data_IF_197105504047
#
_entry.id   IF_197105504047
#
_cell.length_a   1.000
_cell.length_b   1.000
_cell.length_c   1.000
_cell.angle_alpha   90.00
_cell.angle_beta   90.00
_cell.angle_gamma   90.00
#
_symmetry.space_group_name_H-M   'P 1'
#
loop_
_entity.id
_entity.type
_entity.pdbx_description
1 polymer ?
#
# COMPACT_ATOMS: atom_id res chain seq x y z
N UNK A 1 -1.65 -17.20 -14.95
CA UNK A 1 -1.73 -16.13 -15.75
C UNK A 1 -2.84 -15.19 -16.69
N UNK A 2 -3.88 -16.25 -17.11
CA UNK A 2 -4.83 -15.78 -18.17
C UNK A 2 -5.69 -15.32 -17.28
N UNK A 3 -6.54 -15.38 -16.54
CA UNK A 3 -7.77 -15.18 -15.00
C UNK A 3 -6.91 -13.63 -14.80
N UNK A 4 -5.86 -12.97 -14.29
CA UNK A 4 -5.15 -12.43 -13.46
C UNK A 4 -5.44 -10.75 -14.93
N UNK A 5 -4.88 -11.57 -16.04
CA UNK A 5 -4.93 -10.67 -17.09
C UNK A 5 -6.08 -10.16 -17.55
N UNK A 6 -6.68 -11.04 -17.43
CA UNK A 6 -8.67 -10.95 -17.82
C UNK A 6 -9.48 -9.68 -16.85
N UNK A 7 -9.00 -10.43 -15.43
CA UNK A 7 -9.63 -9.28 -14.21
C UNK A 7 -8.84 -7.77 -14.47
N UNK A 8 -7.61 -7.49 -15.11
CA UNK A 8 -6.84 -5.79 -15.08
C UNK A 8 -7.75 -5.36 -16.34
N UNK A 9 -7.73 -6.12 -17.52
CA UNK A 9 -8.84 -5.64 -18.73
C UNK A 9 -10.15 -5.27 -18.55
N UNK A 10 -10.69 -6.06 -17.31
CA UNK A 10 -11.86 -5.89 -16.87
C UNK A 10 -12.57 -4.68 -16.02
N UNK A 11 -11.00 -4.33 -15.04
CA UNK A 11 -11.15 -3.40 -14.19
C UNK A 11 -10.68 -1.93 -15.11
N UNK A 12 -9.69 -1.70 -16.31
CA UNK A 12 -9.60 -1.17 -17.23
C UNK A 12 -11.26 -0.65 -17.68
N UNK A 13 -11.86 -1.64 -18.12
CA UNK A 13 -13.47 -1.00 -18.49
C UNK A 13 -14.58 -0.65 -17.29
N UNK A 14 -14.45 -0.76 -16.19
CA UNK A 14 -14.85 -0.67 -15.23
C UNK A 14 -14.53 1.07 -15.08
N UNK A 15 -13.48 1.31 -15.21
CA UNK A 15 -12.73 2.74 -14.51
C UNK A 15 -13.51 3.49 -15.91
N UNK A 16 -13.49 2.70 -17.10
CA UNK A 16 -14.01 4.17 -18.25
C UNK A 16 -15.37 4.09 -18.06
N UNK A 17 -16.42 3.66 -17.29
CA UNK A 17 -17.69 3.19 -16.94
C UNK A 17 -17.98 4.47 -15.76
N UNK A 18 -16.83 4.30 -14.85
CA UNK A 18 -17.52 5.70 -13.62
C UNK A 18 -16.61 7.32 -14.29
N UNK A 19 -17.33 7.87 -14.96
CA UNK A 19 -17.18 8.92 -15.06
C UNK A 19 -17.09 9.69 -14.00
N UNK A 20 -17.27 9.43 -12.90
CA UNK A 20 -16.91 10.25 -11.45
C UNK A 20 -16.02 9.56 -10.85
N UNK A 21 -15.06 8.34 -11.53
CA UNK A 21 -13.74 8.25 -10.84
C UNK A 21 -12.87 9.23 -10.87
N UNK A 22 -12.79 10.36 -10.18
CA UNK A 22 -11.80 11.45 -10.39
C UNK A 22 -11.26 11.48 -9.06
N UNK A 23 -9.63 11.03 -9.43
CA UNK A 23 -8.99 11.24 -7.98
C UNK A 23 -8.05 12.01 -8.04
N UNK A 24 -8.37 13.11 -7.03
CA UNK A 24 -7.46 14.25 -6.65
C UNK A 24 -6.06 13.89 -6.54
N UNK A 25 -4.97 13.89 -7.58
CA UNK A 25 -3.48 13.49 -7.49
C UNK A 25 -3.01 13.98 -6.67
N UNK A 26 -2.88 15.24 -5.57
CA UNK A 26 -2.44 15.81 -4.21
C UNK A 26 -2.72 14.93 -3.07
N UNK A 27 -3.80 14.81 -3.06
CA UNK A 27 -4.29 13.68 -1.53
C UNK A 27 -3.62 12.34 -1.63
N UNK A 28 -2.85 12.74 -0.49
CA UNK A 28 -2.16 11.43 -0.34
C UNK A 28 -3.17 10.24 -0.10
N UNK A 29 -2.65 8.81 -0.83
CA UNK A 29 -3.69 7.48 -0.74
C UNK A 29 -2.60 6.67 -0.06
N UNK A 30 -3.43 5.99 0.31
CA UNK A 30 -2.91 4.25 0.55
C UNK A 30 -3.89 3.27 0.00
N UNK A 31 -3.20 1.87 -0.66
CA UNK A 31 -4.10 0.69 -0.75
C UNK A 31 -3.25 -0.35 -0.12
N UNK A 32 -3.86 -0.63 0.51
CA UNK A 32 -3.58 -2.23 1.34
C UNK A 32 -4.80 -3.65 1.23
N UNK A 33 -4.13 -4.58 0.92
CA UNK A 33 -4.93 -5.79 1.06
C UNK A 33 -4.44 -6.99 0.48
N UNK A 34 -4.58 -8.28 0.03
CA UNK A 34 -4.66 -9.48 -0.35
C UNK A 34 -4.74 -9.20 -1.91
N UNK A 35 -3.59 -8.95 -2.60
CA UNK A 35 -3.76 -9.26 -4.05
C UNK A 35 -3.68 -10.34 -4.82
N UNK A 36 -3.30 -11.66 -3.83
CA UNK A 36 -3.19 -12.49 -4.43
C UNK A 36 -2.67 -12.51 -5.74
N UNK A 37 -1.21 -11.81 -5.42
CA UNK A 37 -0.17 -12.00 -6.65
C UNK A 37 1.03 -11.78 -5.75
N UNK A 38 2.11 -12.45 -6.49
CA UNK A 38 3.46 -12.25 -5.99
C UNK A 38 3.96 -10.98 -6.15
N UNK A 39 4.51 -10.38 -5.27
CA UNK A 39 4.67 -8.79 -5.13
C UNK A 39 6.22 -8.73 -5.81
N UNK A 40 7.13 -9.86 -5.89
CA UNK A 40 8.23 -9.68 -6.59
C UNK A 40 8.17 -9.56 -7.84
N UNK A 41 7.13 -10.32 -8.44
CA UNK A 41 6.52 -10.89 -9.70
C UNK A 41 5.64 -10.46 -10.66
N UNK A 42 5.12 -9.02 -10.63
CA UNK A 42 3.87 -8.99 -11.22
C UNK A 42 3.78 -7.44 -11.42
N UNK A 43 4.35 -7.19 -12.52
CA UNK A 43 4.75 -5.56 -13.05
C UNK A 43 3.81 -5.47 -13.49
N UNK A 44 2.64 -6.05 -14.27
CA UNK A 44 1.19 -5.96 -14.63
C UNK A 44 0.27 -5.17 -13.87
N UNK A 45 0.01 -5.89 -12.69
CA UNK A 45 -0.31 -4.82 -11.49
C UNK A 45 0.04 -3.64 -11.00
N UNK A 46 1.03 -3.29 -11.35
CA UNK A 46 2.08 -2.17 -10.33
C UNK A 46 1.97 -1.25 -11.89
N UNK A 47 2.18 -1.90 -13.05
CA UNK A 47 1.66 -0.41 -13.92
C UNK A 47 0.18 -0.39 -13.76
N UNK A 48 -0.45 -1.19 -13.82
CA UNK A 48 -1.76 -1.04 -13.61
C UNK A 48 -2.28 0.24 -12.42
N UNK A 49 -1.63 -0.03 -11.04
CA UNK A 49 -1.91 1.15 -10.18
C UNK A 49 -0.86 2.07 -10.51
N UNK A 50 0.24 2.22 -11.15
CA UNK A 50 1.03 3.23 -11.17
C UNK A 50 0.31 4.31 -12.57
N UNK A 51 -0.30 3.55 -13.70
CA UNK A 51 -0.76 4.31 -15.08
C UNK A 51 -1.85 4.63 -14.26
N UNK A 52 -3.13 4.69 -13.44
CA UNK A 52 -4.21 4.70 -13.48
C UNK A 52 -5.04 5.29 -12.24
N UNK A 53 -4.13 5.02 -11.52
CA UNK A 53 -3.77 6.02 -9.99
C UNK A 53 -3.05 6.38 -9.47
N UNK A 54 -1.66 6.69 -10.14
CA UNK A 54 -0.10 7.27 -9.88
C UNK A 54 0.45 6.73 -8.50
N UNK A 55 -0.32 5.36 -8.16
CA UNK A 55 0.26 4.48 -6.55
C UNK A 55 1.45 4.13 -6.91
N UNK A 56 2.59 4.48 -5.91
CA UNK A 56 3.74 3.33 -6.29
C UNK A 56 3.59 2.14 -5.29
N UNK A 57 4.07 1.45 -5.81
CA UNK A 57 4.39 0.17 -4.61
C UNK A 57 4.83 0.71 -3.31
N UNK A 58 4.75 0.28 -2.33
CA UNK A 58 5.59 0.18 -1.35
C UNK A 58 6.39 -1.41 -1.15
N UNK A 59 7.73 -1.19 -1.25
CA UNK A 59 8.34 -2.30 -1.13
C UNK A 59 8.50 -2.63 0.21
N UNK A 60 8.31 -4.46 0.08
CA UNK A 60 8.41 -5.12 1.51
C UNK A 60 9.33 -6.32 1.30
N UNK A 61 10.32 -6.10 2.33
CA UNK A 61 11.50 -7.38 2.30
C UNK A 61 10.65 -8.24 3.46
N UNK A 62 9.70 -8.86 3.66
CA UNK A 62 8.88 -9.54 4.81
C UNK A 62 7.77 -10.14 4.18
N UNK A 63 7.83 -12.01 4.39
CA UNK A 63 6.68 -12.36 3.40
C UNK A 63 5.50 -12.39 4.28
N UNK A 64 4.47 -12.07 3.90
CA UNK A 64 2.69 -11.63 3.79
C UNK A 64 2.23 -13.39 4.66
N UNK A 65 2.92 -14.11 4.34
CA UNK A 65 2.10 -15.66 4.90
C UNK A 65 3.32 -16.36 5.44
N UNK A 66 2.16 -17.54 6.12
CA UNK A 66 3.48 -18.28 7.23
C UNK A 66 3.97 -19.51 5.74
N UNK A 67 3.51 -19.31 4.52
CA UNK A 67 4.63 -19.75 3.69
C UNK A 67 4.91 -19.41 2.67
N UNK A 68 5.43 -18.26 3.01
CA UNK A 68 6.89 -17.53 3.05
C UNK A 68 6.35 -17.04 1.18
N UNK A 69 5.11 -16.54 1.49
CA UNK A 69 4.80 -15.97 0.15
C UNK A 69 4.46 -14.03 0.32
N UNK A 70 4.63 -13.87 -1.11
CA UNK A 70 4.09 -12.37 -0.81
C UNK A 70 3.67 -11.98 -1.56
N UNK A 71 1.50 -11.61 -1.30
CA UNK A 71 0.57 -11.75 -1.79
C UNK A 71 -0.22 -10.51 -1.10
N UNK A 72 0.11 -10.48 -0.38
CA UNK A 72 -0.11 -8.67 0.74
C UNK A 72 0.94 -7.64 0.21
N UNK A 73 -0.05 -6.58 -0.63
CA UNK A 73 0.90 -5.51 -1.36
C UNK A 73 -0.07 -4.52 -0.24
N UNK A 74 0.98 -3.09 -0.46
CA UNK A 74 0.66 -1.78 -0.12
C UNK A 74 1.36 -0.85 -1.44
N UNK A 75 0.14 0.05 -2.04
CA UNK A 75 0.24 0.99 -2.94
C UNK A 75 0.14 2.34 -2.51
N UNK A 76 0.87 3.70 -2.54
CA UNK A 76 1.28 4.37 -1.91
C UNK A 76 1.34 5.78 -2.87
N UNK A 77 0.69 6.69 -2.55
CA UNK A 77 1.15 8.23 -3.32
C UNK A 77 0.83 9.32 -2.33
N UNK A 78 1.54 10.31 -2.44
CA UNK A 78 1.90 11.77 -1.75
C UNK A 78 2.20 11.01 -0.51
N UNK A 79 2.52 9.95 0.04
CA UNK A 79 2.99 9.25 1.54
C UNK A 79 4.04 8.17 1.75
N UNK A 80 4.32 8.48 2.69
CA UNK A 80 5.94 7.50 2.38
C UNK A 80 5.58 6.47 3.51
N UNK A 81 4.77 5.12 3.95
CA UNK A 81 4.70 4.79 4.91
C UNK A 81 5.76 3.77 5.05
N UNK A 82 6.26 4.10 6.90
CA UNK A 82 7.04 2.74 6.78
C UNK A 82 6.72 1.50 7.39
N UNK A 83 7.35 0.60 7.00
CA UNK A 83 6.37 -1.02 7.21
C UNK A 83 7.48 -1.34 8.16
N UNK A 84 6.87 -1.68 9.24
CA UNK A 84 7.25 -2.41 10.87
C UNK A 84 7.10 -4.05 10.56
N UNK A 85 8.35 -4.54 11.00
CA UNK A 85 8.27 -5.97 11.17
C UNK A 85 7.49 -6.60 12.47
N UNK A 86 6.43 -6.97 12.44
CA UNK A 86 5.26 -7.33 13.40
C UNK A 86 4.49 -8.76 12.82
N UNK A 87 5.26 -9.67 14.23
CA UNK A 87 5.13 -11.20 14.27
C UNK A 87 3.75 -11.03 14.75
N UNK A 88 2.61 -11.87 14.10
CA UNK A 88 1.46 -12.26 14.82
C UNK A 88 1.36 -13.90 14.65
N UNK A 89 0.46 -14.43 15.68
CA UNK A 89 0.56 -16.10 15.31
C UNK A 89 -0.89 -16.22 15.30
N UNK A 90 -1.97 -15.31 15.36
CA UNK A 90 -3.73 -15.14 15.07
C UNK A 90 -4.35 -15.64 14.12
N UNK A 91 -3.66 -15.64 12.59
CA UNK A 91 -3.55 -15.72 11.01
C UNK A 91 -2.65 -16.24 10.49
N UNK A 92 -2.80 -16.90 9.36
CA UNK A 92 -2.19 -17.00 8.49
C UNK A 92 -0.80 -16.23 7.81
N UNK A 93 -2.12 -14.97 7.56
CA UNK A 93 -1.21 -13.77 7.12
C UNK A 93 -0.27 -13.02 8.52
N UNK A 94 0.68 -12.92 7.92
CA UNK A 94 1.18 -11.70 8.46
C UNK A 94 1.12 -10.14 8.49
N UNK A 95 0.55 -9.42 9.17
CA UNK A 95 -0.42 -8.58 9.17
C UNK A 95 0.88 -7.31 8.66
N UNK A 96 0.63 -6.71 8.07
CA UNK A 96 1.71 -5.60 7.89
C UNK A 96 1.14 -4.08 8.21
N UNK A 97 2.19 -4.11 9.09
CA UNK A 97 1.96 -2.84 10.25
C UNK A 97 2.61 -1.49 9.21
N UNK A 98 2.24 -0.64 8.64
CA UNK A 98 2.64 0.86 8.48
C UNK A 98 2.21 1.79 9.39
N UNK A 99 3.66 2.41 9.77
CA UNK A 99 3.32 3.53 10.26
C UNK A 99 3.61 4.73 9.45
N UNK A 100 2.83 5.05 9.51
CA UNK A 100 2.62 6.75 8.93
C UNK A 100 2.58 7.93 9.74
N UNK A 101 3.38 8.78 9.28
CA UNK A 101 3.84 9.74 9.83
C UNK A 101 2.98 11.42 9.45
N UNK A 102 2.08 11.77 9.85
CA UNK A 102 1.14 12.76 9.74
C UNK A 102 1.63 14.03 10.56
N UNK A 103 2.33 14.92 9.84
CA UNK A 103 3.30 16.68 10.18
C UNK A 103 2.74 17.82 9.82
N UNK A 104 3.28 18.39 10.51
CA UNK A 104 4.72 18.95 10.83
C UNK A 104 4.79 18.66 12.73
N UNK A 105 5.74 17.80 12.99
CA UNK A 105 5.98 17.97 14.38
C UNK A 105 6.28 19.41 14.32
N UNK A 106 5.84 20.52 14.74
CA UNK A 106 6.47 21.36 15.53
C UNK A 106 7.29 21.02 16.37
N UNK A 107 8.29 21.93 16.44
CA UNK A 107 9.86 21.57 16.95
C UNK A 107 9.43 21.94 18.85
N UNK A 108 7.91 22.78 19.25
CA UNK A 108 7.64 23.04 20.22
C UNK A 108 6.77 22.41 20.78
N UNK A 109 6.37 20.61 20.65
CA UNK A 109 5.54 19.64 21.29
C UNK A 109 7.31 19.10 22.06
N UNK A 110 8.24 19.02 21.23
CA UNK A 110 9.01 18.64 22.30
C UNK A 110 10.28 19.43 23.47
N UNK A 111 9.57 21.08 23.51
CA UNK A 111 10.39 22.03 24.62
C UNK A 111 9.67 21.63 25.56
N UNK A 112 7.95 20.95 25.28
CA UNK A 112 7.09 21.23 26.68
C UNK A 112 7.69 19.57 27.40
N UNK A 113 8.25 18.89 26.93
CA UNK A 113 8.44 17.61 27.53
C UNK A 113 9.70 17.56 28.34
N UNK A 114 11.17 18.17 27.63
CA UNK A 114 11.87 18.86 28.52
C UNK A 114 12.19 19.34 29.38
N UNK A 115 11.56 20.35 29.93
CA UNK A 115 10.82 21.14 31.00
C UNK A 115 9.65 20.95 32.28
N UNK A 116 9.66 19.51 32.01
CA UNK A 116 9.04 18.79 32.91
C UNK A 116 9.86 17.17 33.75
N UNK A 117 11.01 17.07 33.32
CA UNK A 117 11.45 16.23 34.53
C UNK A 117 12.45 16.91 35.28
#
# INVERSE_FOLDING_TARGET
MFLFSALIKYSEKCLLIDEEFHIDKDVPIIVIGDCIVDVKNNEKAFGFMKKHFDLNMVPTNFPSTLGNSYIDSTFARNISPELLNYACYFSYHRPILHRIVTYPRTTEEFKTKELTL
#
